data_IF_588658540377
#
_entry.id   IF_588658540377
#
_cell.length_a   1.000
_cell.length_b   1.000
_cell.length_c   1.000
_cell.angle_alpha   90.00
_cell.angle_beta   90.00
_cell.angle_gamma   90.00
#
_symmetry.space_group_name_H-M   'P 1'
#
loop_
_entity.id
_entity.type
_entity.pdbx_description
1 polymer ?
#
# COMPACT_ATOMS: atom_id res chain seq x y z
N UNK A 1 -10.98 -8.85 6.16
CA UNK A 1 -9.88 -8.88 5.43
C UNK A 1 -10.37 -7.49 4.40
N UNK A 2 -9.59 -6.35 4.36
CA UNK A 2 -9.99 -5.38 3.45
C UNK A 2 -8.78 -4.97 2.42
N UNK A 3 -9.09 -4.65 1.54
CA UNK A 3 -8.08 -4.75 0.30
C UNK A 3 -7.99 -2.95 -0.26
N UNK A 4 -6.66 -2.79 0.08
CA UNK A 4 -6.08 -1.23 -0.04
C UNK A 4 -6.02 -1.12 -1.14
N UNK A 5 -5.69 -0.10 -1.90
CA UNK A 5 -4.56 0.36 -3.44
C UNK A 5 -3.98 1.11 -3.01
N UNK A 6 -2.85 1.46 -3.71
CA UNK A 6 -2.28 2.77 -3.60
C UNK A 6 -2.23 3.29 -5.34
N UNK A 7 -3.36 4.02 -5.83
CA UNK A 7 -3.23 4.41 -7.35
C UNK A 7 -1.92 4.80 -7.61
N UNK A 8 -1.00 4.69 -8.85
CA UNK A 8 -0.02 5.22 -9.47
C UNK A 8 0.00 7.14 -9.56
N UNK A 9 -1.19 7.12 -10.07
CA UNK A 9 -0.86 8.56 -11.05
C UNK A 9 -0.60 9.94 -10.08
N UNK A 10 -1.94 9.10 -8.49
CA UNK A 10 -1.53 10.03 -7.42
C UNK A 10 -0.51 9.96 -6.63
N UNK A 11 0.29 9.30 -6.68
CA UNK A 11 1.26 8.69 -5.87
C UNK A 11 2.84 8.21 -6.07
N UNK A 12 2.97 8.82 -7.32
CA UNK A 12 3.91 8.65 -8.75
C UNK A 12 5.44 9.17 -8.30
N UNK A 13 5.23 10.38 -7.67
CA UNK A 13 6.29 11.24 -7.02
C UNK A 13 6.47 10.96 -5.77
N UNK A 14 6.12 10.05 -4.82
CA UNK A 14 6.24 9.56 -3.71
C UNK A 14 7.46 8.55 -3.65
N UNK A 15 8.09 8.32 -2.28
CA UNK A 15 9.03 7.30 -2.32
C UNK A 15 8.36 5.91 -2.11
N UNK A 16 7.85 5.04 -2.82
CA UNK A 16 6.97 4.08 -2.93
C UNK A 16 7.36 2.98 -1.77
N UNK A 17 8.85 2.56 -1.60
CA UNK A 17 9.51 1.95 -0.71
C UNK A 17 9.14 1.99 0.65
N UNK A 18 8.75 3.93 0.88
CA UNK A 18 8.23 4.12 2.46
C UNK A 18 6.44 3.18 3.10
N UNK A 19 5.76 3.87 1.68
CA UNK A 19 4.65 2.96 1.32
C UNK A 19 4.39 1.25 2.16
N UNK A 20 5.29 0.66 1.08
CA UNK A 20 5.84 -0.81 1.17
C UNK A 20 5.97 -1.48 2.96
N UNK A 21 7.18 -0.40 2.73
CA UNK A 21 7.75 -1.11 4.46
C UNK A 21 6.42 -0.85 5.70
N UNK A 22 5.86 0.44 5.72
CA UNK A 22 4.64 0.48 6.16
C UNK A 22 3.37 -0.75 6.38
N UNK A 23 3.17 -1.04 4.69
CA UNK A 23 2.08 -1.98 4.60
C UNK A 23 3.11 -3.57 5.03
N UNK A 24 3.95 -3.59 5.17
CA UNK A 24 4.63 -4.90 5.46
C UNK A 24 4.44 -4.82 7.43
N UNK A 25 4.62 -4.32 7.61
CA UNK A 25 4.58 -3.95 9.42
C UNK A 25 3.69 -4.21 10.44
N UNK A 26 2.19 -4.13 9.08
CA UNK A 26 1.09 -4.11 9.13
C UNK A 26 0.19 -4.96 8.26
N UNK A 27 0.65 -6.25 7.49
CA UNK A 27 0.38 -6.93 6.99
C UNK A 27 1.22 -8.73 7.09
N UNK A 28 0.24 -9.42 6.84
CA UNK A 28 1.19 -11.01 6.41
C UNK A 28 2.27 -10.70 5.30
N UNK A 29 2.71 -9.75 4.90
CA UNK A 29 3.27 -9.60 3.21
C UNK A 29 4.68 -10.09 3.64
N UNK A 30 5.13 -11.05 3.15
CA UNK A 30 6.05 -11.93 2.71
C UNK A 30 7.01 -10.76 2.03
N UNK A 31 8.48 -10.39 2.56
CA UNK A 31 9.69 -9.89 2.26
C UNK A 31 9.87 -9.45 0.60
N UNK A 32 9.60 -11.13 0.06
CA UNK A 32 9.77 -11.02 -1.11
C UNK A 32 8.94 -10.60 -2.56
N UNK A 33 7.23 -9.87 -2.10
CA UNK A 33 6.70 -9.54 -2.09
C UNK A 33 6.82 -7.96 -2.25
N UNK A 34 7.43 -7.44 -1.56
CA UNK A 34 7.89 -5.73 -1.64
C UNK A 34 8.22 -5.87 -2.94
N UNK A 35 9.25 -6.49 -3.34
CA UNK A 35 10.15 -6.26 -4.59
C UNK A 35 9.41 -6.06 -6.24
N UNK A 36 8.15 -7.17 -5.58
CA UNK A 36 6.90 -7.97 -6.79
C UNK A 36 6.32 -5.90 -6.99
N UNK A 37 5.84 -5.17 -5.60
CA UNK A 37 4.96 -4.35 -5.83
C UNK A 37 5.83 -3.32 -5.98
N UNK A 38 7.33 -2.64 -5.76
CA UNK A 38 7.84 -2.12 -5.83
C UNK A 38 8.06 -2.11 -7.94
N UNK A 39 8.49 -2.93 -8.40
CA UNK A 39 8.69 -3.11 -9.87
C UNK A 39 7.25 -2.93 -10.45
N UNK A 40 6.05 -3.15 -10.04
CA UNK A 40 4.85 -3.18 -10.40
C UNK A 40 4.43 -1.74 -10.38
N UNK A 41 4.84 -1.01 -9.29
CA UNK A 41 4.82 0.57 -9.20
C UNK A 41 5.64 1.32 -10.02
N UNK A 42 7.28 1.12 -10.25
CA UNK A 42 7.56 1.69 -11.23
C UNK A 42 7.36 1.49 -12.89
N UNK A 43 6.52 0.36 -12.91
CA UNK A 43 5.97 0.10 -14.34
C UNK A 43 4.71 0.88 -14.21
N UNK A 44 4.09 1.58 -13.45
CA UNK A 44 3.49 2.48 -13.70
C UNK A 44 1.73 2.37 -13.30
N UNK A 45 2.18 0.97 -12.90
CA UNK A 45 0.85 0.27 -12.18
C UNK A 45 0.63 0.55 -10.72
N UNK A 46 -0.85 0.65 -10.15
CA UNK A 46 -1.38 0.57 -9.14
C UNK A 46 -1.28 -0.23 -8.36
N UNK A 47 -0.74 -0.78 -6.99
CA UNK A 47 -0.72 -1.58 -5.83
C UNK A 47 -1.32 -2.25 -5.43
N UNK A 48 -2.29 -2.97 -5.08
CA UNK A 48 -2.99 -3.46 -4.09
C UNK A 48 -2.33 -4.48 -3.04
N UNK A 49 -2.99 -4.58 -1.84
CA UNK A 49 -2.63 -5.30 -0.85
C UNK A 49 -3.77 -5.53 0.03
N UNK A 50 -3.83 -6.66 1.03
CA UNK A 50 -4.82 -6.90 1.59
C UNK A 50 -4.60 -6.85 3.29
N UNK A 51 -5.49 -6.00 4.19
CA UNK A 51 -5.12 -5.87 5.25
C UNK A 51 -5.84 -5.81 6.33
N UNK A 52 -5.84 -6.40 7.87
CA UNK A 52 -6.67 -7.42 8.47
C UNK A 52 -7.62 -5.65 8.84
N UNK A 53 -8.45 -5.87 9.26
CA UNK A 53 -9.86 -4.82 9.97
C UNK A 53 -9.53 -4.13 10.98
N UNK A 54 -8.48 -4.74 11.45
CA UNK A 54 -7.83 -4.73 13.24
C UNK A 54 -6.19 -3.24 12.66
N UNK A 55 -5.24 -3.33 11.53
CA UNK A 55 -4.24 -2.96 11.93
C UNK A 55 -4.72 -1.67 10.70
N UNK A 56 -5.56 -1.83 9.78
CA UNK A 56 -6.09 -0.78 8.68
C UNK A 56 -5.83 0.28 9.07
N UNK A 57 -7.00 1.43 10.53
CA UNK A 57 -6.82 2.50 10.80
C UNK A 57 -5.31 2.48 11.30
N UNK A 58 -4.41 2.36 12.10
CA UNK A 58 -3.05 2.35 11.81
C UNK A 58 -2.48 2.93 10.75
N UNK A 59 -2.31 1.83 9.76
CA UNK A 59 -1.76 1.97 8.83
C UNK A 59 -2.44 3.26 7.85
N UNK A 60 -3.68 3.33 7.44
CA UNK A 60 -3.87 4.79 6.69
C UNK A 60 -3.37 5.79 7.56
N UNK A 61 -3.14 6.21 8.86
CA UNK A 61 -2.64 7.51 9.57
C UNK A 61 -1.08 7.48 8.97
N UNK A 62 -0.56 6.08 9.34
CA UNK A 62 0.98 6.24 9.10
C UNK A 62 1.15 6.73 7.35
N UNK A 63 0.33 6.11 6.05
CA UNK A 63 0.46 6.28 4.90
C UNK A 63 -0.28 7.90 4.51
N UNK A 64 -0.94 7.97 4.90
CA UNK A 64 -1.54 9.68 4.88
C UNK A 64 -0.35 10.91 5.51
N UNK A 65 0.25 10.59 6.48
CA UNK A 65 1.02 11.27 7.25
C UNK A 65 2.73 10.93 6.29
N UNK A 66 3.10 10.19 5.54
CA UNK A 66 4.03 9.97 4.47
C UNK A 66 3.16 10.89 3.07
N UNK A 67 2.08 11.52 2.91
CA UNK A 67 1.73 11.99 1.92
C UNK A 67 0.50 10.84 0.71
N UNK A 68 0.44 9.73 1.14
CA UNK A 68 0.26 8.88 0.59
C UNK A 68 -1.35 9.15 0.20
N UNK A 69 -2.03 8.90 -1.30
CA UNK A 69 -3.03 9.14 -1.01
C UNK A 69 -3.28 6.80 -1.34
N UNK A 70 -4.36 6.72 -0.50
CA UNK A 70 -4.68 5.21 -0.33
C UNK A 70 -6.41 4.84 -0.83
N UNK A 71 -6.85 4.15 -1.63
CA UNK A 71 -8.01 3.90 -1.65
C UNK A 71 -8.55 2.61 -1.14
N UNK A 72 -9.90 2.38 -0.65
CA UNK A 72 -10.55 0.82 -0.08
C UNK A 72 -11.17 0.76 -1.67
N UNK A 73 -10.79 -0.64 -1.44
CA UNK A 73 -11.72 -1.47 -3.25
C UNK A 73 -12.14 -2.62 -1.46
N UNK A 74 -13.70 -2.19 -1.50
CA UNK A 74 -14.87 -2.90 -1.21
C UNK A 74 -15.01 -4.01 -2.19
N UNK A 75 -15.07 -5.02 -2.13
CA UNK A 75 -15.79 -6.32 -2.41
C UNK A 75 -17.40 -6.20 -2.07
N UNK A 76 -18.35 -5.62 -3.35
CA UNK A 76 -19.32 -5.65 -3.43
C UNK A 76 -19.50 -6.83 -3.86
#
# INVERSE_FOLDING_TARGET
MIKIKIPYIENKNNHILLALDKIREHSIMEFKTVGVLRDMFHSMKDISCDISEKELPELLEKLEKLGFIVLLENNN
#
